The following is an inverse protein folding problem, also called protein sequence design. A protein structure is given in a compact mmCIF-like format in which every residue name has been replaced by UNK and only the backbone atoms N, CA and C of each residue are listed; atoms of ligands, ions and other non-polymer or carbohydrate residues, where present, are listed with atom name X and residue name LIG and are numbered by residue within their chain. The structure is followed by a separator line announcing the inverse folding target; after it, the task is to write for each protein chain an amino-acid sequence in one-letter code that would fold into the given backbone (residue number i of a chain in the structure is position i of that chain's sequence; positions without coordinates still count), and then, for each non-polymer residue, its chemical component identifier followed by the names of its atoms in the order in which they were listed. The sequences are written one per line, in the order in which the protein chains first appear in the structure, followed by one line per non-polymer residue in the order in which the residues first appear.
data_IF_414243834699
#
_entry.id   IF_414243834699
#
_cell.length_a   1.000
_cell.length_b   1.000
_cell.length_c   1.000
_cell.angle_alpha   90.00
_cell.angle_beta   90.00
_cell.angle_gamma   90.00
#
_symmetry.space_group_name_H-M   'P 1'
#
loop_
_entity.id
_entity.type
_entity.pdbx_description
1 polymer ?
#
# COMPACT_ATOMS: atom_id res chain seq x y z
N UNK A 1 -15.74 21.10 -9.55
CA UNK A 1 -15.56 19.69 -8.84
C UNK A 1 -14.69 19.87 -7.92
N UNK A 2 -15.24 19.51 -6.89
CA UNK A 2 -14.14 19.65 -5.84
C UNK A 2 -13.43 18.76 -5.47
N UNK A 3 -11.68 18.33 -5.06
CA UNK A 3 -10.75 17.87 -5.06
C UNK A 3 -11.66 16.27 -4.79
N UNK A 4 -12.60 16.19 -3.77
CA UNK A 4 -13.15 15.03 -3.18
C UNK A 4 -14.23 14.60 -3.88
N UNK A 5 -15.01 15.10 -4.73
CA UNK A 5 -15.90 14.56 -5.98
C UNK A 5 -14.67 13.66 -7.02
N UNK A 6 -13.48 14.54 -7.16
CA UNK A 6 -12.46 14.28 -8.12
C UNK A 6 -12.07 12.92 -8.04
N UNK A 7 -12.10 12.48 -6.18
CA UNK A 7 -11.21 11.44 -6.25
C UNK A 7 -12.35 10.37 -5.84
N UNK A 8 -13.23 10.86 -5.88
CA UNK A 8 -14.61 9.77 -5.57
C UNK A 8 -15.47 9.37 -6.87
N UNK A 9 -15.12 10.28 -8.24
CA UNK A 9 -15.38 9.99 -9.62
C UNK A 9 -14.35 8.97 -9.95
N UNK A 10 -12.79 8.78 -9.46
CA UNK A 10 -11.51 8.14 -10.01
C UNK A 10 -11.86 6.92 -9.13
N UNK A 11 -11.96 6.86 -7.62
CA UNK A 11 -12.09 5.89 -7.29
C UNK A 11 -13.48 4.78 -8.11
N UNK A 12 -14.34 5.11 -8.17
CA UNK A 12 -15.64 4.70 -8.78
C UNK A 12 -14.90 4.00 -9.94
N UNK A 13 -14.37 4.56 -10.91
CA UNK A 13 -13.73 4.21 -12.29
C UNK A 13 -12.84 3.15 -11.80
N UNK A 14 -11.85 3.44 -10.98
CA UNK A 14 -11.10 2.25 -10.18
C UNK A 14 -11.61 1.04 -9.56
N UNK A 15 -12.41 1.27 -9.33
CA UNK A 15 -13.67 0.13 -8.46
C UNK A 15 -14.18 -0.94 -9.75
N UNK A 16 -14.21 0.02 -10.92
CA UNK A 16 -15.20 -0.56 -11.91
C UNK A 16 -14.20 -1.62 -12.83
N UNK A 17 -13.17 -1.16 -12.74
CA UNK A 17 -11.52 -1.83 -13.40
C UNK A 17 -11.01 -2.79 -12.97
N UNK A 18 -10.76 -2.94 -11.40
CA UNK A 18 -9.80 -3.64 -10.61
C UNK A 18 -10.86 -4.22 -9.67
N UNK A 19 -9.67 -5.49 -9.38
CA UNK A 19 -10.21 -6.10 -8.42
C UNK A 19 -9.49 -6.09 -7.66
N UNK A 20 -9.67 -6.62 -6.59
CA UNK A 20 -8.55 -7.04 -5.61
C UNK A 20 -8.26 -8.55 -5.46
N UNK A 21 -7.19 -9.37 -5.29
CA UNK A 21 -7.17 -10.62 -6.01
C UNK A 21 -7.38 -11.51 -4.44
N UNK A 22 -7.49 -11.30 -3.70
CA UNK A 22 -7.86 -11.55 -2.46
C UNK A 22 -9.18 -11.37 -2.16
N UNK A 23 -10.13 -11.05 -2.91
CA UNK A 23 -11.39 -10.58 -3.09
C UNK A 23 -11.92 -11.36 -3.99
N UNK A 24 -11.32 -11.69 -5.17
CA UNK A 24 -11.95 -11.98 -6.30
C UNK A 24 -13.08 -13.19 -6.45
N UNK A 25 -13.28 -13.92 -5.47
CA UNK A 25 -14.33 -14.89 -5.34
C UNK A 25 -15.48 -14.39 -5.07
N UNK A 26 -15.70 -13.81 -4.09
CA UNK A 26 -16.49 -12.63 -3.69
C UNK A 26 -17.52 -12.28 -4.67
N UNK A 27 -16.49 -11.79 -5.75
CA UNK A 27 -17.31 -10.86 -7.09
C UNK A 27 -17.76 -12.12 -7.87
N UNK A 28 -17.50 -13.45 -8.20
CA UNK A 28 -17.64 -14.37 -9.09
C UNK A 28 -16.25 -13.90 -10.01
N UNK A 29 -15.24 -13.18 -9.87
CA UNK A 29 -14.28 -12.70 -10.90
C UNK A 29 -12.89 -14.28 -10.80
N UNK A 30 -12.90 -14.87 -12.03
CA UNK A 30 -11.89 -15.52 -12.38
C UNK A 30 -10.73 -14.65 -12.22
N UNK A 31 -9.35 -14.56 -11.52
CA UNK A 31 -8.38 -13.96 -11.86
C UNK A 31 -7.59 -15.13 -12.64
N UNK A 32 -7.63 -16.21 -13.24
CA UNK A 32 -6.96 -16.97 -14.16
C UNK A 32 -5.97 -17.56 -13.21
N UNK A 33 -5.12 -18.25 -13.65
CA UNK A 33 -4.31 -19.37 -12.78
C UNK A 33 -2.60 -18.76 -12.50
N UNK A 34 -2.53 -17.75 -13.16
CA UNK A 34 -1.27 -16.53 -12.89
C UNK A 34 -1.33 -15.80 -11.62
N UNK A 35 -1.85 -15.78 -10.45
CA UNK A 35 -1.57 -14.69 -9.18
C UNK A 35 -0.62 -14.53 -9.56
N UNK A 36 0.55 -14.74 -9.40
CA UNK A 36 2.25 -14.37 -9.45
C UNK A 36 2.62 -13.36 -10.35
N UNK A 37 1.50 -13.45 -11.15
CA UNK A 37 1.77 -11.68 -12.12
C UNK A 37 1.16 -10.75 -11.55
N UNK A 38 -0.29 -10.42 -10.36
CA UNK A 38 -0.85 -10.01 -10.04
C UNK A 38 -0.03 -8.21 -9.48
N UNK A 39 0.54 -8.99 -8.70
CA UNK A 39 1.71 -8.52 -7.63
C UNK A 39 2.84 -7.88 -8.16
N UNK A 40 3.23 -8.04 -9.22
CA UNK A 40 4.59 -7.56 -10.14
C UNK A 40 4.35 -6.76 -11.19
N UNK A 41 2.94 -6.38 -11.23
CA UNK A 41 2.72 -5.61 -12.64
C UNK A 41 2.77 -3.87 -11.83
N UNK A 42 3.06 -2.88 -12.65
CA UNK A 42 3.53 -1.84 -12.69
C UNK A 42 2.07 -1.00 -12.93
N UNK A 43 1.67 -0.18 -12.17
CA UNK A 43 0.25 0.51 -12.40
C UNK A 43 0.15 1.08 -13.71
N UNK A 44 0.57 1.33 -14.53
CA UNK A 44 0.34 1.55 -15.89
C UNK A 44 0.58 1.02 -17.14
N UNK A 45 0.96 -0.44 -16.28
CA UNK A 45 0.41 -1.53 -17.32
C UNK A 45 -1.00 -2.24 -16.81
N UNK A 46 -1.74 -2.01 -15.98
CA UNK A 46 -2.68 -2.44 -15.27
C UNK A 46 -4.20 -2.01 -16.19
N UNK A 47 -4.05 -1.14 -16.69
CA UNK A 47 -5.49 -0.34 -17.32
C UNK A 47 -4.37 -0.77 -19.36
N UNK A 48 -4.32 -0.72 -19.62
CA UNK A 48 -3.74 -1.45 -20.73
C UNK A 48 -4.20 -3.22 -20.41
N UNK A 49 -4.24 -3.70 -20.25
CA UNK A 49 -4.89 -5.06 -20.14
C UNK A 49 -6.40 -5.13 -19.73
N UNK A 50 -6.99 -3.90 -19.20
CA UNK A 50 -8.58 -4.06 -19.31
C UNK A 50 -9.16 -4.47 -20.39
N UNK A 51 -10.10 -5.85 -20.64
CA UNK A 51 -11.07 -5.99 -21.21
C UNK A 51 -12.47 -5.10 -21.75
N UNK A 52 -12.88 -4.84 -22.30
CA UNK A 52 -14.53 -4.39 -22.33
C UNK A 52 -15.55 -5.22 -21.42
N UNK A 53 -15.81 -5.52 -20.25
CA UNK A 53 -16.26 -6.26 -19.13
C UNK A 53 -15.88 -6.66 -18.30
N UNK A 54 -14.28 -6.83 -18.55
CA UNK A 54 -12.87 -7.79 -17.50
C UNK A 54 -12.90 -6.67 -16.76
N UNK A 55 -12.53 -7.28 -15.13
CA UNK A 55 -11.80 -6.74 -13.87
C UNK A 55 -10.45 -7.33 -14.34
N UNK A 56 -9.35 -6.19 -14.19
CA UNK A 56 -7.41 -6.47 -13.73
C UNK A 56 -7.59 -6.64 -12.89
N UNK A 57 -7.59 -8.35 -12.15
CA UNK A 57 -6.41 -8.25 -10.76
C UNK A 57 -5.13 -7.41 -10.34
N UNK A 58 -5.30 -6.94 -9.27
CA UNK A 58 -4.66 -6.07 -8.88
C UNK A 58 -4.42 -6.36 -7.09
N UNK A 59 -3.41 -5.37 -6.59
CA UNK A 59 -3.38 -5.25 -5.00
C UNK A 59 -3.69 -3.82 -4.91
N UNK A 60 -3.89 -3.52 -3.27
CA UNK A 60 -3.76 -2.36 -2.99
C UNK A 60 -2.82 -1.65 -3.28
N UNK A 61 -1.70 -1.30 -3.86
CA UNK A 61 -0.83 -0.74 -4.29
C UNK A 61 -1.02 -0.52 -5.36
N UNK A 62 -1.87 -1.41 -6.40
CA UNK A 62 -2.10 -0.38 -7.81
C UNK A 62 -3.01 -0.15 -7.95
N UNK A 63 -4.63 -0.18 -6.96
CA UNK A 63 -5.34 1.15 -6.74
C UNK A 63 -4.47 2.29 -6.63
N UNK A 64 -3.79 2.09 -5.22
CA UNK A 64 -3.37 3.39 -4.28
C UNK A 64 -2.66 4.58 -5.46
N UNK A 65 -1.60 3.45 -6.25
CA UNK A 65 -0.62 4.21 -7.40
C UNK A 65 -1.45 4.99 -8.92
N UNK A 66 -2.84 4.33 -9.15
CA UNK A 66 -3.32 4.91 -10.48
C UNK A 66 -4.02 6.02 -9.98
N UNK A 67 -5.09 6.09 -8.25
CA UNK A 67 -5.79 6.84 -7.81
C UNK A 67 -4.36 7.79 -8.08
N UNK A 68 -3.54 7.77 -7.30
CA UNK A 68 -2.43 9.17 -7.00
C UNK A 68 -1.81 9.72 -8.63
N UNK A 69 -1.62 9.29 -9.08
CA UNK A 69 -1.28 9.35 -10.70
C UNK A 69 -2.60 10.25 -11.73
N UNK A 70 -3.82 9.50 -11.27
CA UNK A 70 -4.71 10.24 -11.99
C UNK A 70 -5.30 11.43 -11.43
N UNK A 71 -5.40 11.43 -10.14
CA UNK A 71 -5.18 13.03 -9.29
C UNK A 71 -4.16 13.80 -9.15
N UNK A 72 -2.94 13.36 -10.08
CA UNK A 72 -1.93 14.68 -10.28
C UNK A 72 -2.06 15.25 -11.68
N UNK A 73 -2.44 13.78 -12.81
CA UNK A 73 -3.47 14.62 -13.83
C UNK A 73 -4.07 15.71 -13.44
N UNK A 74 -5.05 15.56 -12.82
CA UNK A 74 -6.17 16.47 -12.07
C UNK A 74 -5.70 17.82 -11.20
N UNK A 75 -4.54 18.02 -11.09
CA UNK A 75 -3.80 18.99 -10.32
C UNK A 75 -4.00 18.80 -9.27
N UNK A 76 -3.79 17.39 -8.50
CA UNK A 76 -4.49 17.35 -6.81
C UNK A 76 -3.23 16.80 -6.48
N UNK A 77 -2.37 17.24 -5.48
CA UNK A 77 -1.57 16.90 -4.91
C UNK A 77 -1.55 15.72 -3.73
N UNK A 78 -1.13 14.14 -4.89
CA UNK A 78 -1.42 13.03 -4.51
C UNK A 78 -0.26 12.23 -4.54
N UNK A 79 -0.15 11.48 -3.45
CA UNK A 79 0.89 10.08 -3.29
C UNK A 79 0.56 8.67 -2.68
N UNK A 80 1.09 7.80 -3.01
CA UNK A 80 0.48 6.40 -2.99
C UNK A 80 2.14 6.55 -1.62
N UNK A 81 1.11 6.04 -0.44
CA UNK A 81 1.78 5.54 0.55
C UNK A 81 1.69 3.92 1.08
N UNK A 82 2.59 3.44 1.42
CA UNK A 82 2.95 2.14 2.24
C UNK A 82 2.58 2.19 4.08
N UNK A 83 1.87 1.43 4.70
CA UNK A 83 1.92 1.39 5.80
C UNK A 83 1.17 0.10 6.09
N UNK A 84 0.50 0.47 7.44
CA UNK A 84 -0.83 -0.54 8.22
C UNK A 84 -1.91 -0.11 8.17
N UNK A 85 -2.74 -0.55 7.40
CA UNK A 85 -4.44 -0.50 7.98
C UNK A 85 -4.86 -1.07 9.59
N UNK A 86 -5.89 -0.29 10.17
CA UNK A 86 -6.02 -0.45 11.35
C UNK A 86 -7.66 -0.91 11.51
N UNK A 87 -8.39 -1.08 10.05
CA UNK A 87 -9.79 -1.20 10.00
C UNK A 87 -10.19 -3.15 9.11
N UNK A 88 -9.18 -3.24 9.31
CA UNK A 88 -9.38 -5.19 7.93
C UNK A 88 -9.48 -5.85 9.29
N UNK A 89 -8.82 -6.18 10.58
CA UNK A 89 -8.68 -6.97 11.89
C UNK A 89 -8.46 -6.43 12.58
N UNK A 90 -9.21 -5.97 13.86
CA UNK A 90 -8.88 -5.42 14.86
C UNK A 90 -7.98 -6.51 15.80
N UNK A 91 -7.15 -5.25 16.63
CA UNK A 91 -5.69 -5.89 17.46
C UNK A 91 -5.00 -6.21 15.83
N UNK A 92 -4.88 -5.78 14.62
CA UNK A 92 -3.98 -5.97 13.68
C UNK A 92 -3.78 -5.27 12.69
N UNK A 93 -2.26 -4.53 12.41
CA UNK A 93 -2.15 -3.62 11.69
C UNK A 93 -1.79 -4.05 10.41
N UNK A 94 -2.56 -4.16 9.31
CA UNK A 94 -2.57 -4.99 8.01
C UNK A 94 -1.82 -3.99 7.28
N UNK A 95 -0.75 -4.93 6.62
CA UNK A 95 0.02 -4.19 5.40
C UNK A 95 -1.01 -3.84 4.63
N UNK A 96 -0.80 -2.48 3.78
CA UNK A 96 -1.62 -1.93 3.61
C UNK A 96 -0.73 -0.56 2.75
N UNK A 97 -1.61 -0.04 1.35
CA UNK A 97 -1.16 1.02 0.59
C UNK A 97 -2.55 2.00 0.21
N UNK A 98 -2.46 2.89 0.63
CA UNK A 98 -3.58 3.67 0.58
C UNK A 98 -2.93 5.39 -0.25
N UNK A 99 -3.78 6.39 -0.18
CA UNK A 99 -3.30 7.59 -0.95
C UNK A 99 -3.28 8.96 0.05
N UNK A 100 -2.38 9.19 0.24
CA UNK A 100 -2.49 10.94 0.92
C UNK A 100 -2.98 11.72 -0.07
N UNK A 101 -3.72 12.66 -0.43
CA UNK A 101 -3.81 13.83 -1.05
C UNK A 101 -4.73 14.96 -0.56
N UNK A 102 -4.23 16.32 -1.11
CA UNK A 102 -4.35 17.46 -0.95
C UNK A 102 -4.28 17.96 0.42
N UNK A 103 -4.76 18.17 1.35
CA UNK A 103 -4.22 18.75 2.59
C UNK A 103 -3.90 17.72 3.81
N UNK A 104 -3.31 16.19 3.61
CA UNK A 104 -2.78 15.30 4.07
C UNK A 104 -4.31 14.04 4.61
N UNK A 105 -5.21 14.10 3.10
CA UNK A 105 -6.19 13.53 3.73
C UNK A 105 -5.60 12.07 3.34
N UNK A 106 -6.65 10.88 3.83
CA UNK A 106 -6.49 9.58 3.21
C UNK A 106 -7.70 9.03 2.18
N UNK A 107 -7.43 8.41 1.50
CA UNK A 107 -8.43 7.32 0.48
C UNK A 107 -7.88 6.82 0.12
N UNK A 108 -8.79 5.41 0.47
CA UNK A 108 -8.06 3.68 0.62
C UNK A 108 -9.19 3.39 -1.03
N UNK A 109 -8.83 3.39 -2.54
CA UNK A 109 -9.46 3.13 -3.42
C UNK A 109 -10.10 1.84 -3.48
N UNK A 110 -9.38 0.81 -2.49
CA UNK A 110 -10.01 -0.47 -2.79
C UNK A 110 -10.86 -1.00 -2.31
N UNK A 111 -11.78 -0.01 -1.15
CA UNK A 111 -12.20 -0.45 -0.38
C UNK A 111 -13.82 -0.02 -1.19
N UNK A 112 -14.62 -0.65 -1.46
CA UNK A 112 -16.26 -0.65 -2.00
C UNK A 112 -17.05 -0.87 -0.54
N UNK A 113 -18.32 -0.74 -1.57
CA UNK A 113 -19.78 -1.26 -1.10
C UNK A 113 -19.40 -2.71 -0.39
N UNK A 114 -19.17 -3.31 -1.21
CA UNK A 114 -19.32 -5.09 -1.05
C UNK A 114 -18.12 -4.54 0.49
N UNK A 115 -16.83 -4.33 0.01
CA UNK A 115 -16.09 -4.81 1.11
C UNK A 115 -16.26 -4.01 2.63
N UNK A 116 -16.90 -3.09 2.38
CA UNK A 116 -17.34 -2.26 3.68
C UNK A 116 -18.44 -3.11 4.57
N UNK A 117 -19.44 -3.42 3.80
CA UNK A 117 -20.27 -4.61 4.25
C UNK A 117 -19.69 -5.90 4.95
N UNK A 118 -18.58 -6.48 4.24
CA UNK A 118 -18.08 -7.80 5.06
C UNK A 118 -17.32 -7.35 5.95
N UNK A 119 -16.80 -6.02 6.09
CA UNK A 119 -15.21 -5.79 7.30
C UNK A 119 -16.37 -5.24 8.13
N UNK A 120 -17.49 -4.57 7.76
CA UNK A 120 -18.07 -3.68 8.88
C UNK A 120 -17.60 -2.22 9.53
N UNK A 121 -16.93 -1.87 7.71
CA UNK A 121 -16.49 -0.55 7.87
C UNK A 121 -17.74 1.10 7.61
N UNK A 122 -17.34 1.35 8.59
CA UNK A 122 -18.43 2.42 8.64
C UNK A 122 -18.08 3.57 8.71
N UNK A 123 -16.97 4.02 8.20
CA UNK A 123 -16.43 5.75 8.14
C UNK A 123 -16.26 5.58 6.25
N UNK A 124 -16.06 7.22 6.03
CA UNK A 124 -15.76 7.42 4.55
C UNK A 124 -14.35 6.91 4.07
N UNK A 125 -14.35 5.58 2.84
CA UNK A 125 -12.76 5.56 2.69
C UNK A 125 -12.04 6.40 2.00
N UNK A 126 -12.52 7.61 1.68
CA UNK A 126 -12.33 8.71 1.09
C UNK A 126 -12.19 9.85 1.71
N UNK A 127 -12.20 9.82 2.71
CA UNK A 127 -11.40 11.06 4.32
C UNK A 127 -11.22 9.74 5.05
N UNK A 128 -10.09 9.13 5.82
CA UNK A 128 -10.69 8.54 6.55
C UNK A 128 -9.76 9.03 7.97
N UNK A 129 -11.14 8.45 9.56
CA UNK A 129 -10.53 8.83 10.58
C UNK A 129 -9.18 9.03 10.67
N UNK A 130 -8.67 9.53 12.06
CA UNK A 130 -7.11 10.06 12.44
C UNK A 130 -7.64 8.00 13.10
N UNK A 131 -5.74 7.84 12.75
CA UNK A 131 -5.61 6.28 13.25
C UNK A 131 -5.98 5.40 12.29
N UNK A 132 -7.02 5.59 11.78
CA UNK A 132 -7.73 4.25 10.31
C UNK A 132 -6.40 3.66 9.69
N UNK A 133 -5.39 4.46 9.33
CA UNK A 133 -3.52 4.25 8.65
C UNK A 133 -2.85 4.37 9.21
N UNK A 134 -1.85 3.66 9.41
CA UNK A 134 -0.24 4.24 10.01
C UNK A 134 0.44 3.98 9.42
N UNK A 135 1.30 5.28 8.73
CA UNK A 135 2.78 4.97 7.87
C UNK A 135 3.50 3.95 8.25
N UNK A 136 4.50 3.31 7.93
CA UNK A 136 6.09 3.00 8.04
C UNK A 136 7.02 3.58 9.05
N UNK A 137 6.93 4.85 9.05
CA UNK A 137 7.60 5.98 9.80
C UNK A 137 7.22 5.87 11.41
N UNK A 138 5.35 5.67 11.05
CA UNK A 138 4.77 6.11 12.31
C UNK A 138 4.26 4.69 13.05
N UNK A 139 4.58 3.73 12.36
CA UNK A 139 4.48 2.36 13.26
C UNK A 139 6.07 2.09 13.89
N UNK A 140 6.86 2.17 13.27
CA UNK A 140 8.42 1.98 13.35
C UNK A 140 8.63 2.74 14.81
N UNK A 141 7.79 4.28 14.92
CA UNK A 141 7.98 5.11 16.52
C UNK A 141 6.69 4.18 16.96
N UNK A 142 5.62 3.70 16.90
CA UNK A 142 5.12 2.54 18.18
C UNK A 142 5.59 1.90 18.56
N UNK A 143 6.26 1.19 17.94
CA UNK A 143 7.08 -0.33 18.12
C UNK A 143 7.94 0.28 19.27
N UNK A 144 9.12 0.96 18.93
CA UNK A 144 9.98 2.03 19.45
C UNK A 144 9.63 2.37 20.92
N UNK A 145 8.49 3.06 20.61
CA UNK A 145 8.24 3.33 21.94
C UNK A 145 7.30 2.77 22.86
N UNK A 146 7.48 1.14 22.31
CA UNK A 146 6.34 0.13 23.37
C UNK A 146 5.22 0.20 23.26
N UNK A 147 4.69 1.22 22.30
CA UNK A 147 3.41 1.58 22.27
C UNK A 147 2.38 0.04 21.62
N UNK A 148 3.03 -0.33 20.53
CA UNK A 148 2.50 -1.56 19.79
C UNK A 148 3.32 -2.61 19.81
N UNK A 149 2.60 -3.97 19.58
CA UNK A 149 3.62 -5.23 19.72
C UNK A 149 4.23 -5.03 18.31
N UNK A 150 5.64 -5.13 18.02
CA UNK A 150 5.67 -5.18 16.44
C UNK A 150 5.02 -6.66 16.01
N UNK A 151 4.71 -7.89 16.09
CA UNK A 151 4.05 -9.37 15.64
C UNK A 151 2.91 -8.87 15.74
N UNK A 152 2.49 -7.72 16.33
CA UNK A 152 1.16 -7.09 15.10
C UNK A 152 0.86 -6.38 14.13
N UNK A 153 1.67 -6.31 13.56
CA UNK A 153 1.95 -5.57 12.38
C UNK A 153 2.68 -6.32 11.21
N UNK A 154 1.80 -6.46 9.79
CA UNK A 154 2.21 -7.36 8.84
C UNK A 154 1.21 -7.98 7.95
N UNK A 155 1.34 -8.87 6.87
CA UNK A 155 0.39 -8.94 6.03
C UNK A 155 0.11 -10.55 6.62
N UNK A 156 0.84 -11.58 7.13
CA UNK A 156 0.28 -12.75 7.43
C UNK A 156 1.53 -13.07 8.91
N UNK A 157 1.27 -14.61 8.84
CA UNK A 157 2.58 -15.11 9.87
C UNK A 157 3.74 -15.61 9.58
N UNK A 158 4.08 -15.29 8.16
CA UNK A 158 5.19 -15.39 7.87
C UNK A 158 6.27 -13.79 7.25
N UNK A 159 4.80 -12.91 7.26
CA UNK A 159 5.37 -11.69 6.97
C UNK A 159 4.81 -10.39 8.10
N UNK A 160 5.33 -10.86 9.29
CA UNK A 160 4.98 -9.66 10.35
C UNK A 160 6.17 -9.50 11.01
N UNK A 161 6.26 -8.35 11.82
CA UNK A 161 7.22 -8.26 13.44
C UNK A 161 7.97 -7.05 12.85
N UNK A 162 9.36 -6.46 13.49
CA UNK A 162 9.80 -5.15 13.37
C UNK A 162 10.70 -5.31 12.48
N UNK A 163 10.89 -6.46 12.01
CA UNK A 163 12.23 -5.85 10.19
C UNK A 163 10.86 -5.95 8.97
N UNK A 164 9.66 -6.25 9.53
CA UNK A 164 8.82 -5.95 7.98
C UNK A 164 8.45 -4.30 8.07
N UNK A 165 8.12 -4.33 9.46
CA UNK A 165 7.76 -3.04 9.70
C UNK A 165 9.21 -1.87 9.05
N UNK A 166 10.12 -2.35 9.92
CA UNK A 166 11.16 -1.42 8.70
C UNK A 166 11.32 -1.06 7.31
N UNK A 167 10.83 -2.88 6.70
CA UNK A 167 10.43 -2.69 5.24
C UNK A 167 9.76 -1.47 4.79
N UNK A 168 8.57 -1.66 5.17
CA UNK A 168 7.80 -0.63 5.00
C UNK A 168 7.98 1.10 5.52
N UNK A 169 8.78 1.04 6.57
CA UNK A 169 9.08 2.78 6.43
C UNK A 169 10.27 3.22 5.09
N UNK A 170 10.97 2.03 4.66
CA UNK A 170 11.86 2.37 3.84
C UNK A 170 10.92 2.66 1.86
N UNK A 171 9.90 1.70 1.79
CA UNK A 171 8.57 1.62 1.45
C UNK A 171 8.05 3.20 0.72
N UNK A 172 7.67 3.40 2.84
CA UNK A 172 6.57 4.95 2.72
C UNK A 172 7.52 5.84 1.98
N UNK A 173 8.59 6.05 2.68
CA UNK A 173 9.65 7.47 2.57
C UNK A 173 10.53 7.17 0.91
N UNK A 174 10.21 6.17 0.62
CA UNK A 174 10.42 5.87 -1.26
C UNK A 174 9.29 6.10 -1.95
N UNK A 175 8.03 5.76 -1.50
CA UNK A 175 6.85 6.34 -2.34
C UNK A 175 6.37 7.89 -2.27
N UNK A 176 6.74 8.63 -1.08
CA UNK A 176 6.80 9.81 -0.80
C UNK A 176 7.98 10.78 -1.57
N UNK A 177 9.01 9.72 -2.23
CA UNK A 177 9.58 10.54 -2.83
C UNK A 177 9.13 10.58 -4.23
N UNK A 178 7.76 10.06 -4.86
CA UNK A 178 7.20 9.41 -6.11
C UNK A 178 7.58 8.55 -6.82
N UNK A 179 8.47 7.37 -6.07
CA UNK A 179 9.09 6.69 -7.05
C UNK A 179 8.14 5.31 -6.40
N UNK A 180 7.50 4.55 -7.33
CA UNK A 180 5.89 3.25 -7.66
C UNK A 180 7.47 2.31 -7.14
N UNK A 181 7.19 1.76 -5.68
CA UNK A 181 7.63 0.16 -5.74
C UNK A 181 6.52 -0.67 -5.42
N UNK A 182 6.49 -2.39 -5.48
CA UNK A 182 6.12 -3.25 -5.46
C UNK A 182 5.91 -3.55 -4.28
N UNK A 183 4.74 -4.42 -3.68
CA UNK A 183 4.84 -4.36 -2.22
C UNK A 183 5.68 -5.80 -1.41
N UNK A 184 6.38 -6.65 -2.58
CA UNK A 184 7.17 -7.68 -2.49
C UNK A 184 8.86 -7.10 -2.98
N UNK A 185 8.99 -5.94 -3.57
CA UNK A 185 10.00 -5.50 -3.43
C UNK A 185 10.89 -5.22 -2.53
N UNK A 186 12.17 -5.79 -2.16
CA UNK A 186 12.78 -5.46 -1.09
C UNK A 186 14.69 -4.85 -1.98
N UNK A 187 15.41 -4.40 -0.67
CA UNK A 187 16.62 -3.53 -1.54
C UNK A 187 17.34 -3.26 -0.18
N UNK A 188 18.70 -3.24 0.24
CA UNK A 188 19.26 -2.84 0.85
C UNK A 188 19.31 -1.40 1.42
N UNK A 189 18.86 -1.06 2.93
CA UNK A 189 19.11 -1.60 3.77
C UNK A 189 17.88 -2.48 4.58
N UNK A 190 16.75 -2.84 3.94
CA UNK A 190 15.66 -3.52 4.18
C UNK A 190 16.61 -4.86 4.97
N UNK A 191 15.52 -5.02 6.04
CA UNK A 191 15.92 -6.56 7.16
C UNK A 191 14.70 -7.69 6.71
N UNK A 192 15.40 -8.86 6.59
CA UNK A 192 14.83 -9.79 6.40
C UNK A 192 14.49 -10.30 7.63
N UNK A 193 13.78 -11.59 7.54
CA UNK A 193 12.73 -12.15 9.22
C UNK A 193 14.83 -13.09 9.88
N UNK A 194 14.60 -12.44 10.90
CA UNK A 194 15.80 -12.76 11.97
C UNK A 194 17.05 -12.17 11.25
N UNK A 195 16.94 -11.14 10.80
CA UNK A 195 18.05 -10.17 10.28
C UNK A 195 18.36 -9.67 11.60
N UNK A 196 19.38 -8.90 11.51
CA UNK A 196 19.94 -7.82 12.68
C UNK A 196 19.49 -6.18 12.39
N UNK A 197 18.66 -5.85 12.68
CA UNK A 197 18.34 -4.37 12.67
C UNK A 197 18.56 -3.49 12.80
N UNK A 198 19.65 -2.10 11.26
CA UNK A 198 19.58 -1.22 12.12
C UNK A 198 18.83 -0.01 12.86
N UNK A 199 18.57 -0.15 13.72
CA UNK A 199 18.10 0.75 14.70
C UNK A 199 17.89 1.99 14.47
N UNK A 200 19.58 2.38 14.99
CA UNK A 200 20.21 3.66 14.57
C UNK A 200 19.49 4.46 13.18
N UNK A 201 19.43 3.84 12.34
CA UNK A 201 19.52 4.11 10.92
C UNK A 201 17.36 3.97 10.86
N UNK A 202 17.05 3.41 11.29
CA UNK A 202 15.69 3.11 10.76
C UNK A 202 14.77 4.50 12.09
N UNK A 203 15.39 4.37 13.38
CA UNK A 203 15.09 5.65 13.86
C UNK A 203 15.53 7.27 13.86
N UNK A 204 16.83 7.17 13.02
CA UNK A 204 16.89 8.36 11.45
C UNK A 204 16.10 8.84 10.63
N UNK A 205 15.48 7.46 9.85
CA UNK A 205 14.84 7.79 9.00
C UNK A 205 13.44 7.82 9.31
N UNK A 206 12.57 7.12 10.31
CA UNK A 206 11.32 7.75 10.66
C UNK A 206 11.03 8.90 11.75
N UNK A 207 12.53 9.41 12.05
CA UNK A 207 12.30 10.99 12.90
C UNK A 207 12.51 11.74 12.04
N UNK A 208 12.68 11.56 10.62
CA UNK A 208 12.96 12.53 9.43
C UNK A 208 14.08 13.31 9.77
N UNK A 209 15.25 12.24 10.28
CA UNK A 209 16.62 13.10 10.40
C UNK A 209 17.32 12.53 9.19
N UNK A 210 17.11 11.51 8.87
CA UNK A 210 17.97 10.36 7.53
C UNK A 210 16.93 10.90 6.42
N UNK A 211 17.08 10.68 5.02
CA UNK A 211 16.83 10.59 3.98
C UNK A 211 16.60 9.03 3.64
N UNK A 212 15.67 8.54 3.17
CA UNK A 212 15.53 7.23 2.43
C UNK A 212 16.13 7.14 1.00
N UNK A 213 17.12 6.16 0.54
CA UNK A 213 18.15 6.37 -0.73
C UNK A 213 17.21 5.65 -1.65
N UNK A 214 16.69 5.82 -2.72
CA UNK A 214 16.10 5.16 -3.98
C UNK A 214 17.30 3.89 -4.28
N UNK A 215 16.55 2.64 -4.56
CA UNK A 215 17.80 2.05 -4.78
C UNK A 215 17.42 1.86 -6.77
N UNK A 216 18.78 1.75 -7.13
CA UNK A 216 18.74 1.54 -8.62
C UNK A 216 17.80 -0.16 -9.15
N UNK A 217 17.83 -0.78 -8.06
CA UNK A 217 17.62 -2.15 -8.84
C UNK A 217 17.18 -2.61 -7.10
N UNK A 218 15.75 -3.40 -7.30
CA UNK A 218 15.46 -4.25 -6.11
C UNK A 218 14.69 -5.22 -6.01
N UNK A 219 15.17 -6.86 -5.53
CA UNK A 219 15.18 -7.97 -5.60
C UNK A 219 13.13 -8.06 -5.36
N UNK A 220 12.59 -8.52 -6.28
CA UNK A 220 11.21 -9.11 -6.59
C UNK A 220 11.39 -10.16 -5.79
N UNK A 221 10.85 -10.16 -4.29
CA UNK A 221 10.65 -11.58 -3.77
C UNK A 221 10.17 -12.67 -4.08
N UNK A 222 8.93 -12.08 -5.29
CA UNK A 222 7.76 -13.24 -5.78
C UNK A 222 8.63 -13.75 -6.85
N UNK A 223 9.11 -13.24 -7.57
CA UNK A 223 9.79 -13.29 -9.12
C UNK A 223 11.28 -13.99 -8.70
N UNK A 224 11.88 -13.74 -7.40
CA UNK A 224 12.99 -14.59 -6.89
C UNK A 224 14.67 -13.84 -7.77
N UNK A 225 14.33 -12.44 -8.42
CA UNK A 225 15.01 -11.46 -9.34
C UNK A 225 14.91 -10.22 -9.06
N UNK A 226 16.36 -9.76 -9.39
CA UNK A 226 17.02 -8.05 -8.93
C UNK A 226 15.95 -7.61 -10.40
N UNK A 227 15.54 -6.36 -10.35
CA UNK A 227 15.37 -5.70 -11.50
C UNK A 227 15.25 -4.49 -11.09
N UNK A 228 15.47 -3.36 -12.50
CA UNK A 228 15.24 -2.09 -11.98
C UNK A 228 14.22 -1.58 -11.54
N UNK A 229 14.23 -0.39 -10.71
CA UNK A 229 13.26 0.22 -10.56
C UNK A 229 12.68 1.52 -11.12
#
# INVERSE_FOLDING_TARGET
MTDRETVAEITRFLQEHYIHEAWADQYGVDVGPDPDSLHVRRPGDLLALAKPGEKVATMCQGYSEMLASLLRERGIEAQARCGFATYFQKGWYEDHWIVEYGDGKWADAQIDDLQRGVLGIDFDTLDLPPGAFVTGPEAWQLVRAGKADPDTFGHDEEFKGDWFVAGDVLKDLVARQGVATLPWDAWDPMPGPGEEIDVDLFDGLAAGTRVASVPAKVLNKRRGRFEDL
#
